data_IF_083192620246
#
_entry.id   IF_083192620246
#
_cell.length_a   1.000
_cell.length_b   1.000
_cell.length_c   1.000
_cell.angle_alpha   90.00
_cell.angle_beta   90.00
_cell.angle_gamma   90.00
#
_symmetry.space_group_name_H-M   'P 1'
#
loop_
_entity.id
_entity.type
_entity.pdbx_description
1 polymer ?
#
# COMPACT_ATOMS: atom_id res chain seq x y z
N UNK A 1 10.72 -19.75 -14.43
CA UNK A 1 10.15 -18.82 -15.45
C UNK A 1 8.35 -18.45 -15.16
N UNK A 2 7.66 -18.01 -14.54
CA UNK A 2 6.63 -17.44 -13.99
C UNK A 2 6.07 -16.32 -13.86
N UNK A 3 5.89 -15.42 -15.06
CA UNK A 3 6.02 -14.06 -15.32
C UNK A 3 4.68 -13.55 -15.18
N UNK A 4 4.52 -13.65 -13.52
CA UNK A 4 2.85 -12.92 -13.28
C UNK A 4 2.88 -11.49 -13.12
N UNK A 5 2.67 -11.04 -14.40
CA UNK A 5 1.86 -10.01 -14.52
C UNK A 5 0.32 -8.94 -14.24
N UNK A 6 -0.12 -8.57 -13.37
CA UNK A 6 -1.46 -8.06 -12.82
C UNK A 6 -1.75 -6.74 -13.69
N UNK A 7 -2.61 -6.92 -14.56
CA UNK A 7 -3.20 -5.89 -15.14
C UNK A 7 -4.21 -5.64 -14.53
N UNK A 8 -4.21 -3.93 -13.68
CA UNK A 8 -5.59 -3.73 -13.87
C UNK A 8 -6.84 -3.33 -15.07
N UNK A 9 -7.95 -3.75 -14.98
CA UNK A 9 -8.87 -3.28 -16.31
C UNK A 9 -8.65 -1.53 -16.39
N UNK A 10 -8.77 -0.86 -17.87
CA UNK A 10 -8.71 -0.30 -18.52
C UNK A 10 -9.31 0.92 -17.53
N UNK A 11 -10.15 0.57 -16.94
CA UNK A 11 -10.41 2.31 -16.11
C UNK A 11 -10.60 1.26 -14.54
N UNK A 12 -9.91 1.04 -13.82
CA UNK A 12 -9.30 0.71 -12.93
C UNK A 12 -8.10 1.52 -12.00
N UNK A 13 -8.32 2.28 -11.11
CA UNK A 13 -6.64 3.43 -10.80
C UNK A 13 -6.09 2.67 -9.59
N UNK A 14 -5.87 0.86 -9.78
CA UNK A 14 -4.74 0.19 -9.37
C UNK A 14 -3.78 0.39 -10.11
N UNK A 15 -2.18 0.33 -9.09
CA UNK A 15 -1.34 0.21 -10.40
C UNK A 15 -1.06 -1.04 -10.81
N UNK A 16 -0.33 -0.80 -11.47
CA UNK A 16 0.25 -2.32 -12.12
C UNK A 16 1.52 -2.93 -11.65
N UNK A 17 1.30 -4.07 -11.21
CA UNK A 17 2.54 -4.71 -10.78
C UNK A 17 3.05 -5.82 -11.35
N UNK A 18 3.89 -5.96 -11.81
CA UNK A 18 4.76 -6.80 -12.54
C UNK A 18 5.75 -7.51 -11.13
N UNK A 19 6.14 -9.17 -11.21
CA UNK A 19 6.83 -9.62 -10.31
C UNK A 19 7.69 -10.67 -11.12
N UNK A 20 9.33 -10.02 -11.18
CA UNK A 20 10.02 -11.52 -11.79
C UNK A 20 11.08 -11.80 -10.60
N UNK A 21 11.80 -12.56 -10.99
CA UNK A 21 12.68 -13.30 -10.04
C UNK A 21 12.73 -12.90 -8.92
N UNK A 22 14.24 -11.44 -9.34
CA UNK A 22 15.19 -10.50 -9.00
C UNK A 22 14.38 -9.05 -9.00
N UNK A 23 13.10 -9.11 -9.37
CA UNK A 23 12.98 -7.30 -9.94
C UNK A 23 11.34 -7.43 -9.92
N UNK A 24 10.98 -6.55 -9.11
CA UNK A 24 9.44 -6.22 -8.76
C UNK A 24 9.62 -4.89 -9.71
N UNK A 25 8.61 -4.27 -10.17
CA UNK A 25 8.21 -3.22 -11.04
C UNK A 25 6.45 -3.02 -10.45
N UNK A 26 6.54 -1.94 -10.40
CA UNK A 26 5.37 -0.56 -9.95
C UNK A 26 4.99 -0.05 -10.86
N UNK A 27 4.30 0.11 -11.74
CA UNK A 27 3.50 1.44 -12.12
C UNK A 27 2.64 1.77 -11.94
N UNK A 28 2.12 3.48 -11.94
CA UNK A 28 0.84 3.85 -11.76
C UNK A 28 -0.54 3.36 -12.59
N UNK A 29 -1.76 3.94 -12.71
CA UNK A 29 -2.30 2.93 -13.29
C UNK A 29 -2.27 3.87 -14.53
N UNK A 30 -3.03 2.69 -15.73
CA UNK A 30 -3.15 3.28 -16.93
C UNK A 30 -3.79 4.39 -17.14
N UNK A 31 -5.34 4.16 -16.26
CA UNK A 31 -6.32 5.29 -16.18
C UNK A 31 -5.62 6.47 -16.11
N UNK A 32 -4.82 6.69 -15.13
CA UNK A 32 -4.02 8.26 -14.76
C UNK A 32 -3.48 8.82 -15.43
N UNK A 33 -2.63 7.74 -16.34
CA UNK A 33 -1.40 7.87 -17.54
C UNK A 33 -2.01 8.57 -18.16
N UNK A 34 -3.44 7.97 -19.15
CA UNK A 34 -4.35 8.81 -19.96
C UNK A 34 -4.92 9.67 -19.55
N UNK A 35 -5.29 9.92 -18.35
CA UNK A 35 -6.31 11.27 -18.18
C UNK A 35 -4.74 12.39 -17.74
N UNK A 36 -3.79 12.02 -17.71
CA UNK A 36 -2.60 12.98 -17.39
C UNK A 36 -1.65 13.39 -18.73
N UNK A 37 -2.60 12.26 -20.09
CA UNK A 37 -1.73 12.74 -21.23
C UNK A 37 -0.46 12.17 -21.24
N UNK A 38 0.03 11.21 -20.45
CA UNK A 38 1.07 10.46 -20.19
C UNK A 38 2.33 11.72 -19.59
N UNK A 39 1.67 12.56 -19.59
CA UNK A 39 2.74 13.71 -18.54
C UNK A 39 3.41 13.91 -17.00
N UNK A 40 2.69 12.67 -16.48
CA UNK A 40 2.98 12.22 -15.14
C UNK A 40 2.83 10.85 -15.08
N UNK A 41 4.09 10.01 -15.50
CA UNK A 41 4.55 8.84 -15.06
C UNK A 41 5.62 8.76 -13.94
N UNK A 42 5.25 8.08 -13.02
CA UNK A 42 5.54 7.57 -12.00
C UNK A 42 5.66 5.69 -12.15
N UNK A 43 7.18 5.50 -11.71
CA UNK A 43 7.41 3.81 -11.44
C UNK A 43 8.23 3.37 -11.02
N UNK A 44 7.91 2.65 -10.01
CA UNK A 44 9.10 1.95 -8.70
C UNK A 44 9.22 0.51 -9.03
N UNK A 45 10.68 0.60 -9.16
CA UNK A 45 11.72 -0.76 -9.56
C UNK A 45 12.15 -1.12 -8.10
N UNK A 46 11.73 -2.26 -7.74
CA UNK A 46 12.73 -3.08 -6.47
C UNK A 46 13.28 -4.03 -6.88
N UNK A 47 14.92 -3.52 -6.57
CA UNK A 47 15.82 -4.80 -7.34
C UNK A 47 16.39 -5.42 -6.14
N UNK A 48 15.91 -6.96 -6.08
CA UNK A 48 15.78 -7.70 -4.63
C UNK A 48 17.60 -8.23 -4.81
N UNK A 49 18.21 -8.21 -5.91
CA UNK A 49 20.00 -8.67 -6.16
C UNK A 49 20.52 -7.65 -5.57
N UNK A 50 20.59 -6.30 -6.33
CA UNK A 50 21.08 -4.90 -5.96
C UNK A 50 20.46 -4.61 -4.80
N UNK A 51 19.97 -5.24 -4.10
CA UNK A 51 19.14 -4.64 -2.47
C UNK A 51 18.52 -3.15 -2.70
N UNK A 52 17.93 -2.47 -4.01
CA UNK A 52 17.59 -1.13 -3.56
C UNK A 52 16.49 -1.00 -4.33
N UNK A 53 15.95 0.30 -4.50
CA UNK A 53 14.69 0.78 -5.02
C UNK A 53 14.94 2.17 -5.71
N UNK A 54 14.87 1.58 -6.84
CA UNK A 54 14.51 2.64 -7.69
C UNK A 54 13.32 3.80 -7.94
N UNK A 55 13.26 4.76 -7.54
CA UNK A 55 12.03 5.23 -7.89
C UNK A 55 12.35 6.34 -8.79
N UNK A 56 11.43 6.16 -10.48
CA UNK A 56 11.71 7.20 -11.76
C UNK A 56 10.06 8.19 -10.93
N UNK A 57 10.29 9.60 -11.02
CA UNK A 57 9.13 9.97 -11.88
C UNK A 57 9.31 11.18 -12.94
N UNK A 58 8.67 11.12 -14.05
CA UNK A 58 8.28 12.04 -15.27
C UNK A 58 7.35 13.49 -15.16
N UNK A 59 7.72 14.18 -14.84
CA UNK A 59 6.61 15.29 -14.67
C UNK A 59 6.82 16.01 -16.05
N UNK A 60 5.71 16.33 -16.50
CA UNK A 60 6.02 16.39 -18.42
C UNK A 60 6.90 15.84 -18.96
N UNK A 61 7.07 16.09 -20.45
CA UNK A 61 7.98 15.11 -20.86
C UNK A 61 9.59 16.03 -21.36
N UNK A 62 9.63 16.76 -20.00
CA UNK A 62 11.15 17.23 -19.95
C UNK A 62 11.65 17.15 -18.23
N UNK A 63 11.11 17.12 -17.13
CA UNK A 63 11.39 16.58 -16.36
C UNK A 63 11.69 15.34 -15.62
N UNK A 64 12.71 14.82 -15.85
CA UNK A 64 12.88 13.32 -15.13
C UNK A 64 13.56 13.48 -13.46
N UNK A 65 13.41 12.91 -13.25
CA UNK A 65 13.96 12.73 -11.65
C UNK A 65 14.08 11.52 -11.38
N UNK A 66 15.02 10.82 -11.18
CA UNK A 66 15.02 9.46 -10.65
C UNK A 66 15.91 9.35 -9.14
N UNK A 67 15.59 8.88 -8.01
CA UNK A 67 15.52 8.24 -6.63
C UNK A 67 16.56 7.03 -6.84
N UNK A 68 17.19 6.85 -6.30
CA UNK A 68 17.89 5.15 -5.64
C UNK A 68 18.10 5.15 -3.87
N UNK A 69 17.24 4.38 -3.92
CA UNK A 69 17.59 4.74 -1.74
C UNK A 69 17.99 2.58 -1.96
N UNK A 70 18.92 2.74 -0.65
CA UNK A 70 19.21 1.31 -0.63
C UNK A 70 18.47 0.93 -0.04
N UNK A 71 18.70 -0.41 0.41
CA UNK A 71 17.44 -1.24 1.00
C UNK A 71 17.88 -1.04 2.68
N UNK A 72 19.00 -0.98 3.16
CA UNK A 72 19.33 -0.66 4.60
C UNK A 72 19.07 0.56 4.94
N UNK A 73 18.82 1.72 4.00
CA UNK A 73 18.81 3.37 4.12
C UNK A 73 16.88 3.06 4.89
N UNK A 74 16.20 2.13 4.89
CA UNK A 74 14.68 1.76 4.94
C UNK A 74 14.77 1.61 6.24
N UNK A 75 14.11 2.58 6.62
CA UNK A 75 13.55 2.27 8.41
C UNK A 75 12.27 1.69 8.49
N UNK A 76 11.11 1.98 7.51
CA UNK A 76 9.89 0.61 8.15
C UNK A 76 9.30 1.40 6.68
N UNK A 77 7.73 0.72 6.66
CA UNK A 77 7.14 1.05 5.39
C UNK A 77 5.85 1.94 6.25
N UNK A 78 5.31 2.68 5.41
CA UNK A 78 4.32 3.87 6.11
C UNK A 78 3.27 3.57 5.04
N UNK A 79 1.85 2.83 5.77
CA UNK A 79 0.80 2.94 5.37
C UNK A 79 -0.73 3.41 5.71
N UNK A 80 -0.93 4.13 4.87
CA UNK A 80 -1.68 5.24 5.20
C UNK A 80 -3.26 5.03 4.17
N UNK A 81 -3.99 5.41 5.04
CA UNK A 81 -5.34 5.81 4.55
C UNK A 81 -6.31 7.11 4.66
N UNK A 82 -6.73 7.76 3.62
CA UNK A 82 -7.66 8.60 2.66
C UNK A 82 -8.69 8.73 2.40
N UNK A 83 -9.85 9.26 2.72
CA UNK A 83 -10.95 9.26 1.90
C UNK A 83 -11.53 10.56 1.62
N UNK A 84 -11.65 10.49 0.49
CA UNK A 84 -12.69 11.68 -0.30
C UNK A 84 -13.99 11.64 -0.45
N UNK A 85 -14.92 12.41 0.40
CA UNK A 85 -16.30 12.03 0.21
C UNK A 85 -16.71 12.86 -1.71
N UNK A 86 -16.89 12.12 -2.02
CA UNK A 86 -17.53 12.39 -3.63
C UNK A 86 -18.79 13.20 -3.73
N UNK A 87 -19.65 12.83 -2.59
CA UNK A 87 -21.27 12.93 -2.59
C UNK A 87 -21.37 13.00 -1.19
N UNK A 88 -22.38 14.52 -0.52
CA UNK A 88 -22.97 14.48 0.51
C UNK A 88 -24.30 14.72 0.44
N UNK A 89 -24.97 13.59 0.96
CA UNK A 89 -26.16 13.00 1.34
C UNK A 89 -26.78 13.54 2.37
N UNK A 90 -28.29 13.83 2.59
CA UNK A 90 -29.24 14.16 4.01
C UNK A 90 -29.62 12.56 3.83
N UNK A 91 -28.68 11.48 5.23
CA UNK A 91 -29.61 10.23 5.77
C UNK A 91 -30.42 10.83 7.06
N UNK A 92 -31.32 10.15 6.60
CA UNK A 92 -32.68 10.26 7.80
C UNK A 92 -32.08 9.23 8.86
N UNK A 93 -31.45 8.54 8.49
CA UNK A 93 -30.64 7.25 9.53
C UNK A 93 -29.77 8.24 10.48
N UNK A 94 -28.93 8.69 9.95
CA UNK A 94 -27.62 9.74 10.55
C UNK A 94 -28.20 10.52 11.38
N UNK A 95 -29.49 10.84 10.99
CA UNK A 95 -29.76 12.56 11.67
C UNK A 95 -28.94 13.62 11.02
N UNK A 96 -28.86 13.70 9.42
CA UNK A 96 -28.22 14.67 8.80
C UNK A 96 -27.34 14.66 7.69
N UNK A 97 -26.47 15.48 7.50
CA UNK A 97 -25.58 15.34 6.20
C UNK A 97 -24.62 14.22 6.59
N UNK A 98 -24.79 13.15 5.69
CA UNK A 98 -24.14 12.21 5.73
C UNK A 98 -23.29 11.72 4.35
N UNK A 99 -21.74 11.37 4.46
CA UNK A 99 -20.72 11.05 3.43
C UNK A 99 -22.01 9.43 2.50
N UNK A 100 -22.51 9.64 0.94
CA UNK A 100 -23.20 8.58 0.95
C UNK A 100 -22.20 7.88 -0.03
N UNK A 101 -21.17 8.69 -0.60
CA UNK A 101 -20.16 7.95 -1.75
C UNK A 101 -18.51 8.37 -0.93
N UNK A 102 -17.70 7.53 -0.97
CA UNK A 102 -16.46 8.11 -0.66
C UNK A 102 -15.80 7.21 -1.54
N UNK A 103 -14.49 7.89 -2.43
CA UNK A 103 -13.12 7.50 -2.74
C UNK A 103 -12.15 7.43 -2.08
N UNK A 104 -11.76 5.72 -1.40
CA UNK A 104 -10.72 5.20 -0.01
C UNK A 104 -9.68 5.25 -1.20
N UNK A 105 -8.31 5.51 -0.79
CA UNK A 105 -6.99 5.80 -0.87
C UNK A 105 -6.09 4.87 -0.11
N UNK A 106 -5.54 4.30 -0.90
CA UNK A 106 -4.33 3.45 0.67
C UNK A 106 -2.98 3.98 -0.53
N UNK A 107 -1.78 4.56 0.83
CA UNK A 107 -1.06 5.03 -0.02
C UNK A 107 0.31 3.98 0.96
N UNK A 108 1.06 3.13 0.49
CA UNK A 108 2.25 2.77 0.65
C UNK A 108 3.32 3.78 0.37
N UNK A 109 4.11 3.95 1.27
CA UNK A 109 5.20 4.30 1.48
C UNK A 109 6.78 4.17 2.06
N UNK A 110 7.50 4.49 1.32
CA UNK A 110 8.96 4.03 2.57
C UNK A 110 9.52 5.06 3.15
N UNK A 111 9.73 5.08 4.39
CA UNK A 111 10.34 6.34 5.41
C UNK A 111 11.62 5.39 5.47
N UNK A 112 12.38 6.73 5.24
CA UNK A 112 14.33 6.18 5.68
C UNK A 112 14.43 6.99 6.67
N UNK A 113 15.69 5.75 7.09
CA UNK A 113 16.17 6.51 8.42
C UNK A 113 16.71 8.24 8.37
N UNK A 114 16.41 9.15 7.30
CA UNK A 114 17.09 10.33 7.22
C UNK A 114 15.56 11.33 7.80
N UNK A 115 14.41 10.66 7.82
CA UNK A 115 13.28 11.11 7.59
C UNK A 115 12.29 11.14 6.48
N UNK A 116 13.11 10.89 5.48
CA UNK A 116 12.56 11.51 3.73
C UNK A 116 11.18 10.22 4.03
N UNK A 117 10.32 10.84 3.11
CA UNK A 117 8.91 9.96 2.67
C UNK A 117 9.02 9.51 1.48
N UNK A 118 8.65 8.03 0.54
CA UNK A 118 8.93 7.79 -0.64
C UNK A 118 7.76 7.17 -0.95
N UNK A 119 6.60 7.46 -1.95
CA UNK A 119 6.01 7.12 -2.20
C UNK A 119 6.50 5.75 -3.01
N UNK A 120 5.61 4.44 -2.57
CA UNK A 120 5.74 3.58 -3.39
C UNK A 120 4.71 3.06 -4.30
N UNK A 121 3.48 3.13 -3.91
CA UNK A 121 2.26 2.98 -4.71
C UNK A 121 1.04 3.99 -3.69
N UNK A 122 -0.45 3.91 -4.91
CA UNK A 122 -1.40 4.18 -4.03
C UNK A 122 -2.22 3.28 -5.10
N UNK A 123 -3.37 2.76 -3.94
CA UNK A 123 -4.41 2.09 -4.56
C UNK A 123 -5.62 2.95 -3.90
N UNK A 124 -6.57 3.60 -5.08
CA UNK A 124 -7.43 4.09 -5.12
C UNK A 124 -8.89 3.47 -5.23
N UNK A 125 -10.34 3.20 -5.01
CA UNK A 125 -11.36 2.56 -5.34
C UNK A 125 -12.57 3.02 -4.65
N UNK A 126 -14.02 2.58 -5.29
CA UNK A 126 -15.20 3.26 -4.63
C UNK A 126 -15.26 2.48 -3.25
N UNK A 127 -15.28 3.01 -1.98
CA UNK A 127 -15.97 2.23 -1.05
C UNK A 127 -17.42 1.14 -1.33
N UNK A 128 -17.41 0.31 -1.95
CA UNK A 128 -18.59 -0.63 -2.01
C UNK A 128 -18.60 -0.75 -0.73
N UNK A 129 -19.36 -0.49 0.26
CA UNK A 129 -20.25 -1.08 1.51
C UNK A 129 -20.75 -2.66 1.37
N UNK A 130 -19.84 -3.65 2.15
CA UNK A 130 -19.91 -4.95 2.38
C UNK A 130 -20.26 -5.96 0.22
N UNK A 131 -19.27 -7.16 0.13
CA UNK A 131 -19.41 -8.35 0.42
C UNK A 131 -18.23 -8.79 0.08
N UNK A 132 -17.90 -10.44 0.85
CA UNK A 132 -17.28 -11.41 0.11
C UNK A 132 -16.06 -11.88 0.75
N UNK A 133 -15.70 -12.24 2.26
CA UNK A 133 -15.20 -13.13 3.07
C UNK A 133 -14.59 -13.98 2.32
N UNK A 134 -14.62 -14.52 1.15
CA UNK A 134 -13.87 -15.90 0.86
C UNK A 134 -12.64 -15.89 -0.14
N UNK A 135 -11.44 -15.61 -0.19
CA UNK A 135 -10.61 -15.66 -1.18
C UNK A 135 -9.61 -16.19 -0.83
N UNK A 136 -8.89 -16.40 0.49
CA UNK A 136 -7.38 -16.00 1.28
C UNK A 136 -6.99 -17.25 1.45
N UNK A 137 -7.28 -18.66 1.07
CA UNK A 137 -6.60 -19.84 1.56
C UNK A 137 -6.68 -20.84 0.53
N UNK A 138 -6.94 -20.32 -0.43
CA UNK A 138 -6.19 -21.07 -2.32
C UNK A 138 -5.16 -20.84 -2.79
N UNK A 139 -3.84 -21.02 -2.41
CA UNK A 139 -2.74 -21.13 -3.46
C UNK A 139 -3.45 -20.72 -4.89
N UNK A 140 -3.11 -20.27 -5.77
CA UNK A 140 -3.25 -20.20 -7.44
C UNK A 140 -4.95 -19.37 -7.85
N UNK A 141 -5.01 -18.20 -8.42
CA UNK A 141 -6.02 -17.81 -9.42
C UNK A 141 -6.29 -16.35 -8.81
N UNK A 142 -5.98 -15.17 -9.74
CA UNK A 142 -6.70 -13.95 -9.91
C UNK A 142 -7.43 -12.95 -9.23
N UNK A 143 -6.45 -12.14 -8.73
CA UNK A 143 -6.75 -10.39 -8.01
C UNK A 143 -8.07 -10.14 -8.47
N UNK A 144 -9.18 -10.10 -8.49
CA UNK A 144 -10.11 -9.18 -8.90
C UNK A 144 -10.13 -8.04 -8.14
N UNK A 145 -9.75 -6.63 -9.16
CA UNK A 145 -9.34 -5.37 -7.91
C UNK A 145 -11.21 -4.51 -7.77
N UNK A 146 -12.35 -4.96 -7.43
CA UNK A 146 -13.08 -4.84 -7.34
C UNK A 146 -13.74 -5.74 -5.47
N UNK A 147 -13.96 -4.52 -4.44
CA UNK A 147 -14.70 -4.67 -3.38
C UNK A 147 -13.26 -4.80 -2.65
N UNK A 148 -12.12 -5.84 -2.74
CA UNK A 148 -11.04 -6.44 -2.06
C UNK A 148 -9.69 -5.10 -1.75
N UNK A 149 -9.57 -4.31 -2.01
CA UNK A 149 -8.27 -2.99 -2.42
C UNK A 149 -7.46 -2.92 -1.11
N UNK A 150 -8.86 -3.01 -0.55
CA UNK A 150 -8.18 -2.57 1.59
C UNK A 150 -7.19 -3.88 2.10
N UNK A 151 -7.86 -4.61 1.73
CA UNK A 151 -7.03 -6.19 2.21
C UNK A 151 -5.80 -6.21 0.84
N UNK A 152 -6.12 -6.01 -0.24
CA UNK A 152 -5.02 -6.80 -1.24
C UNK A 152 -3.74 -5.45 -1.04
N UNK A 153 -3.94 -4.02 -0.44
CA UNK A 153 -2.96 -2.95 -0.58
C UNK A 153 -2.26 -3.31 0.86
N UNK A 154 -3.25 -3.99 1.80
CA UNK A 154 -2.57 -4.57 2.94
C UNK A 154 -1.87 -5.66 3.08
N UNK A 155 -2.02 -7.01 2.10
CA UNK A 155 -1.27 -7.95 1.82
C UNK A 155 0.10 -7.56 1.07
N UNK A 156 0.08 -6.73 0.35
CA UNK A 156 1.39 -5.88 -0.52
C UNK A 156 2.27 -5.21 0.29
N UNK A 157 1.64 -4.58 1.36
CA UNK A 157 2.05 -3.68 2.47
C UNK A 157 3.37 -4.71 3.16
N UNK A 158 2.39 -5.96 3.63
CA UNK A 158 3.26 -7.12 4.89
C UNK A 158 3.88 -7.81 3.70
N UNK A 159 3.92 -7.51 2.45
CA UNK A 159 4.69 -8.65 1.91
C UNK A 159 6.22 -7.64 1.47
N UNK A 160 6.13 -6.40 1.13
CA UNK A 160 6.95 -5.50 0.90
C UNK A 160 8.09 -5.60 2.21
N UNK A 161 7.35 -5.47 3.72
CA UNK A 161 7.70 -5.72 4.62
C UNK A 161 8.96 -6.82 4.73
N UNK A 162 8.76 -8.16 4.23
CA UNK A 162 9.31 -9.16 4.19
C UNK A 162 10.51 -9.24 3.10
N UNK A 163 9.87 -8.56 2.06
CA UNK A 163 10.94 -8.09 0.98
C UNK A 163 11.91 -7.14 2.03
N UNK A 164 12.10 -6.18 2.22
CA UNK A 164 12.76 -5.30 2.95
C UNK A 164 13.30 -5.65 4.29
N UNK A 165 12.71 -6.48 4.69
CA UNK A 165 13.27 -6.55 6.27
C UNK A 165 12.95 -5.58 6.99
N UNK A 166 11.47 -5.46 7.06
CA UNK A 166 11.35 -3.86 7.94
C UNK A 166 9.68 -3.91 8.08
N UNK A 167 9.58 -2.81 9.48
CA UNK A 167 8.58 -3.37 10.11
C UNK A 167 7.50 -2.16 9.48
N UNK A 168 6.05 -2.76 9.58
CA UNK A 168 4.83 -1.59 8.71
C UNK A 168 4.91 -0.77 10.59
N UNK A 169 5.20 0.69 9.60
CA UNK A 169 4.97 1.93 10.54
C UNK A 169 6.29 1.63 11.37
N UNK A 170 6.14 2.99 12.01
CA UNK A 170 7.50 3.72 12.91
C UNK A 170 7.24 2.89 14.23
N UNK A 171 8.61 1.91 14.63
CA UNK A 171 8.52 1.96 15.69
C UNK A 171 8.21 2.63 17.31
N UNK A 172 7.38 2.56 17.86
CA UNK A 172 7.04 3.34 19.03
C UNK A 172 8.06 2.71 20.24
N UNK A 173 9.04 3.79 20.67
CA UNK A 173 9.46 2.74 21.72
C UNK A 173 8.55 3.62 22.89
N UNK A 174 7.76 2.39 23.59
CA UNK A 174 7.27 2.49 24.99
C UNK A 174 8.18 2.44 25.75
N UNK A 175 8.25 2.91 26.84
CA UNK A 175 8.56 2.92 28.14
C UNK A 175 8.41 1.53 28.76
N UNK A 176 7.50 1.29 28.51
CA UNK A 176 6.72 -0.52 29.06
C UNK A 176 5.99 -0.90 28.03
N UNK A 177 6.97 -1.95 27.89
CA UNK A 177 7.47 -2.54 26.23
C UNK A 177 6.86 -4.22 27.08
N UNK A 178 5.97 -5.13 26.09
CA UNK A 178 6.35 -6.54 26.75
C UNK A 178 5.85 -7.31 24.62
N UNK A 179 6.66 -8.49 24.48
CA UNK A 179 6.93 -8.87 23.04
C UNK A 179 5.14 -9.52 22.61
N UNK A 180 4.53 -9.19 21.47
CA UNK A 180 3.72 -9.56 20.79
C UNK A 180 4.19 -11.30 21.03
N UNK A 181 3.25 -12.05 21.42
CA UNK A 181 3.68 -13.97 21.47
C UNK A 181 3.53 -14.26 19.75
N UNK A 182 2.90 -14.00 19.13
CA UNK A 182 2.90 -14.01 17.43
C UNK A 182 3.44 -13.37 16.91
N UNK A 183 3.75 -12.04 16.66
CA UNK A 183 4.67 -11.35 15.99
C UNK A 183 6.24 -11.11 16.47
N UNK A 184 6.17 -11.30 17.83
CA UNK A 184 7.59 -10.96 18.75
C UNK A 184 8.06 -9.35 18.52
N UNK A 185 6.70 -8.30 18.45
CA UNK A 185 7.57 -6.98 18.31
C UNK A 185 7.20 -6.73 19.34
N UNK A 186 8.44 -5.92 20.02
CA UNK A 186 7.73 -5.08 21.61
C UNK A 186 6.69 -3.68 21.06
N UNK A 187 5.66 -4.15 22.17
CA UNK A 187 4.04 -3.24 22.11
C UNK A 187 4.28 -2.69 23.33
N UNK A 188 3.64 -1.74 23.77
CA UNK A 188 3.08 -1.39 24.82
C UNK A 188 2.32 -2.48 25.96
N UNK A 189 2.36 -2.27 27.10
CA UNK A 189 1.98 -2.89 28.48
C UNK A 189 0.43 -2.60 28.20
N UNK A 190 -0.13 -1.18 28.04
CA UNK A 190 -1.44 -1.08 28.24
C UNK A 190 -2.06 -1.54 27.36
N UNK A 191 -1.66 -1.91 26.20
CA UNK A 191 -2.67 -2.48 24.74
C UNK A 191 -3.07 -3.37 25.08
N UNK A 192 -4.52 -4.23 24.78
CA UNK A 192 -5.26 -5.47 24.69
C UNK A 192 -4.91 -6.22 23.57
N UNK A 193 -4.66 -5.49 22.17
CA UNK A 193 -4.39 -6.00 21.01
C UNK A 193 -3.35 -5.20 20.22
N UNK A 194 -2.32 -6.59 19.45
CA UNK A 194 -1.26 -5.65 18.54
C UNK A 194 -1.69 -4.94 17.54
N UNK A 195 -1.14 -3.61 17.13
CA UNK A 195 -1.71 -2.67 16.28
C UNK A 195 -0.75 -3.39 15.21
N UNK A 196 0.61 -4.30 15.08
CA UNK A 196 0.46 -4.70 13.97
C UNK A 196 0.68 -5.97 13.40
N UNK A 197 -0.21 -7.11 14.23
CA UNK A 197 -1.29 -8.70 13.31
C UNK A 197 -2.61 -8.23 14.23
N UNK A 198 -2.64 -7.28 14.69
CA UNK A 198 -4.22 -7.27 15.65
C UNK A 198 -4.67 -8.38 16.26
N UNK A 199 -3.67 -9.00 17.10
CA UNK A 199 -4.05 -10.18 17.96
C UNK A 199 -3.90 -9.80 19.01
N UNK A 200 -4.92 -10.71 20.22
CA UNK A 200 -4.92 -10.16 21.19
C UNK A 200 -4.07 -10.36 22.55
N UNK A 201 -3.33 -9.78 22.83
CA UNK A 201 -2.48 -10.10 24.35
C UNK A 201 -3.15 -9.87 25.28
N UNK A 202 -2.89 -11.22 25.74
CA UNK A 202 -3.10 -11.36 27.32
C UNK A 202 -2.35 -11.34 28.06
#
# INVERSE_FOLDING_TARGET
>A
MSLVSYTSSLFSLSPTIKIDEDLITIKGSKAIHLLTLFLLLESVTINRKARNVIISHRFCYFFKSKTIIAFDEIDYLDYSFSDFATCWGISLDEGGISKTDTIEKYTLSISTNRGEKYKLCSFSGEGAKMTGLFGVLTGDDFIDFSGTQGEDSRQLALAFCKIFNVPLGKQFEFSNTTTCPNCKRKISNKIKCCYYCSEIIK
#
